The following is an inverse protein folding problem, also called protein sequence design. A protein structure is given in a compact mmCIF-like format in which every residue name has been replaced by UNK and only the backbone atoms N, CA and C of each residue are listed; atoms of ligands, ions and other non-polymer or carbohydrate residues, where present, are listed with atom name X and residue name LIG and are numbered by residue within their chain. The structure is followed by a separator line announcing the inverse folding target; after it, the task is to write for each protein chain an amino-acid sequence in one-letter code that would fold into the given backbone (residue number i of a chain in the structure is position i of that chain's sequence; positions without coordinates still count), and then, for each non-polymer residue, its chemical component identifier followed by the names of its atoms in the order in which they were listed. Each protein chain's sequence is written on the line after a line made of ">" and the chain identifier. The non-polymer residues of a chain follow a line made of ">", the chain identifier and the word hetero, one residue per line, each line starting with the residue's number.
data_IF_800058718456
#
_entry.id   IF_800058718456
#
_cell.length_a   1.000
_cell.length_b   1.000
_cell.length_c   1.000
_cell.angle_alpha   90.00
_cell.angle_beta   90.00
_cell.angle_gamma   90.00
#
_symmetry.space_group_name_H-M   'P 1'
#
loop_
_entity.id
_entity.type
_entity.pdbx_description
1 polymer ?
#
# COMPACT_ATOMS: atom_id res chain seq x y z
N UNK A 1 -7.15 -3.36 -24.53
CA UNK A 1 -7.52 -2.63 -23.24
C UNK A 1 -6.76 -3.34 -22.10
N UNK A 2 -6.73 -4.43 -22.20
CA UNK A 2 -6.34 -5.56 -20.63
C UNK A 2 -4.22 -4.93 -20.60
N UNK A 3 -3.63 -4.49 -21.31
CA UNK A 3 -2.63 -4.22 -21.17
C UNK A 3 -2.76 -2.61 -20.91
N UNK A 4 -3.40 -2.22 -20.82
CA UNK A 4 -3.36 -0.68 -20.10
C UNK A 4 -3.32 -0.92 -18.65
N UNK A 5 -4.66 -1.67 -18.52
CA UNK A 5 -5.39 -1.94 -17.37
C UNK A 5 -3.83 -2.63 -16.36
N UNK A 6 -2.85 -3.51 -17.22
CA UNK A 6 -1.50 -3.99 -16.60
C UNK A 6 -0.89 -2.80 -16.07
N UNK A 7 -0.78 -2.55 -17.15
CA UNK A 7 0.49 -1.03 -16.81
C UNK A 7 0.17 -0.47 -15.83
N UNK A 8 -1.20 0.22 -15.81
CA UNK A 8 -1.64 1.11 -14.86
C UNK A 8 -1.90 1.05 -13.28
N UNK A 9 -1.94 -0.89 -13.26
CA UNK A 9 -1.75 -1.48 -11.91
C UNK A 9 -0.47 -1.39 -11.75
N UNK A 10 0.86 -1.77 -12.43
CA UNK A 10 1.87 -1.66 -12.15
C UNK A 10 2.36 -0.19 -11.21
N UNK A 11 1.73 0.90 -11.83
CA UNK A 11 1.86 2.04 -11.27
C UNK A 11 1.49 2.28 -10.20
N UNK A 12 0.25 2.14 -9.80
CA UNK A 12 -0.73 1.85 -9.01
C UNK A 12 0.12 0.90 -7.81
N UNK A 13 0.07 -0.11 -8.00
CA UNK A 13 0.93 -1.32 -7.03
C UNK A 13 2.02 -0.35 -6.57
N UNK A 14 3.39 0.78 -7.51
CA UNK A 14 4.20 0.69 -6.98
C UNK A 14 4.02 1.84 -5.94
N UNK A 15 3.24 2.84 -6.05
CA UNK A 15 2.96 4.15 -6.00
C UNK A 15 2.13 3.98 -4.18
N UNK A 16 1.33 2.55 -4.18
CA UNK A 16 0.65 2.04 -2.87
C UNK A 16 1.52 1.87 -1.76
N UNK A 17 2.92 0.82 -2.48
CA UNK A 17 3.84 0.00 -1.63
C UNK A 17 4.91 1.60 -1.59
N UNK A 18 5.34 2.42 -1.75
CA UNK A 18 5.95 3.95 -2.06
C UNK A 18 4.97 4.39 -0.85
N UNK A 19 4.11 4.51 -0.55
CA UNK A 19 2.92 5.21 0.35
C UNK A 19 3.22 4.69 1.63
N UNK A 20 2.93 3.00 1.20
CA UNK A 20 3.24 2.38 3.08
C UNK A 20 4.42 3.00 3.44
N UNK A 21 5.58 2.52 2.57
CA UNK A 21 6.98 2.80 3.41
C UNK A 21 7.14 3.74 3.79
N UNK A 22 6.33 5.12 3.11
CA UNK A 22 6.56 6.47 3.78
C UNK A 22 6.20 6.43 4.85
N UNK A 23 4.77 6.06 4.98
CA UNK A 23 4.39 6.17 6.35
C UNK A 23 4.71 5.84 7.82
N UNK A 24 5.06 3.99 7.63
CA UNK A 24 5.70 3.91 8.29
C UNK A 24 7.32 4.02 8.74
N UNK A 25 8.29 4.55 7.83
CA UNK A 25 9.01 5.14 7.96
C UNK A 25 9.22 6.81 8.59
N UNK A 26 7.78 7.46 8.42
CA UNK A 26 7.79 8.70 9.48
C UNK A 26 7.76 8.51 10.75
N UNK A 27 7.43 7.38 10.97
CA UNK A 27 7.28 7.12 12.65
C UNK A 27 8.59 7.07 13.07
N UNK A 28 10.15 7.38 12.17
CA UNK A 28 11.32 7.42 12.41
C UNK A 28 11.53 9.34 13.10
N UNK A 29 10.58 10.33 13.08
CA UNK A 29 10.95 10.94 13.52
C UNK A 29 10.57 11.41 14.86
N UNK A 30 9.47 10.10 15.54
CA UNK A 30 9.63 10.36 17.23
C UNK A 30 10.33 9.16 18.07
N UNK A 31 10.37 8.25 16.71
CA UNK A 31 10.70 6.80 17.51
C UNK A 31 12.13 6.69 17.14
N UNK A 32 13.26 6.39 18.30
CA UNK A 32 14.36 5.73 18.22
C UNK A 32 14.93 4.55 17.47
N UNK A 33 13.98 3.69 17.53
CA UNK A 33 13.70 2.32 17.28
C UNK A 33 12.86 2.07 16.34
N UNK A 34 12.40 3.26 15.30
CA UNK A 34 11.38 2.84 13.91
C UNK A 34 11.62 1.43 13.39
N UNK A 35 13.22 1.06 13.00
CA UNK A 35 13.31 -0.36 12.12
C UNK A 35 11.95 -1.39 12.67
N UNK A 36 12.04 -1.38 13.81
CA UNK A 36 11.12 -3.13 14.26
C UNK A 36 9.74 -2.64 13.25
N UNK A 37 9.25 -1.49 13.38
CA UNK A 37 7.76 -1.55 12.91
C UNK A 37 8.09 -1.06 11.34
N UNK A 38 8.82 -0.72 10.68
CA UNK A 38 8.78 -0.80 9.32
C UNK A 38 9.14 -2.59 9.15
N UNK A 39 9.90 -3.36 9.87
CA UNK A 39 10.02 -4.38 9.53
C UNK A 39 9.05 -5.38 9.67
N UNK A 40 7.95 -5.15 10.82
CA UNK A 40 6.82 -5.75 10.66
C UNK A 40 5.60 -5.24 9.97
N UNK A 41 5.96 -4.11 9.79
CA UNK A 41 4.36 -3.85 7.93
C UNK A 41 5.28 -4.42 7.06
N UNK A 42 6.29 -4.91 6.61
CA UNK A 42 6.73 -5.47 5.47
C UNK A 42 6.42 -7.00 5.67
N UNK A 43 6.02 -7.92 6.93
CA UNK A 43 5.68 -8.68 6.91
C UNK A 43 4.65 -9.21 6.45
N UNK A 44 3.80 -8.21 6.39
CA UNK A 44 2.05 -8.15 5.67
C UNK A 44 2.41 -8.29 3.97
N UNK A 45 3.12 -7.95 3.73
CA UNK A 45 3.71 -8.32 2.02
C UNK A 45 3.39 -9.84 1.99
N UNK A 46 3.93 -10.94 2.77
CA UNK A 46 3.70 -12.31 2.33
C UNK A 46 2.70 -12.82 2.56
N UNK A 47 1.16 -11.72 2.95
CA UNK A 47 -0.10 -12.57 2.49
C UNK A 47 -0.36 -12.03 1.06
N UNK A 48 0.17 -11.33 -0.01
CA UNK A 48 0.29 -11.23 -1.25
C UNK A 48 0.76 -12.53 -2.46
N UNK A 49 1.25 -13.51 -1.52
CA UNK A 49 1.65 -14.47 -1.83
C UNK A 49 0.53 -15.91 -2.10
N UNK A 50 -0.50 -15.15 -1.33
CA UNK A 50 -2.18 -16.23 -1.55
C UNK A 50 -3.36 -15.30 -2.31
N UNK A 51 -4.01 -16.30 -3.07
CA UNK A 51 -5.60 -15.01 -3.35
C UNK A 51 -5.99 -14.59 -2.07
N UNK A 52 -6.63 -13.49 -2.09
CA UNK A 52 -7.24 -12.82 -1.18
C UNK A 52 -8.33 -13.81 -0.40
N UNK A 53 -9.24 -14.39 -0.87
CA UNK A 53 -10.23 -15.51 -0.88
C UNK A 53 -10.11 -16.49 0.16
N UNK A 54 -9.11 -16.83 0.35
CA UNK A 54 -8.53 -17.99 1.10
C UNK A 54 -8.88 -17.28 2.73
N UNK A 55 -8.78 -15.99 2.74
CA UNK A 55 -8.49 -15.64 4.39
C UNK A 55 -10.06 -15.43 4.42
N UNK A 56 -10.72 -14.91 5.51
CA UNK A 56 -11.88 -14.12 6.34
C UNK A 56 -11.93 -13.55 6.28
N UNK A 57 -13.54 -12.41 6.07
CA UNK A 57 -13.59 -11.38 5.34
C UNK A 57 -12.68 -10.42 6.00
N UNK A 58 -12.39 -10.02 7.61
CA UNK A 58 -12.17 -9.36 8.58
C UNK A 58 -10.72 -9.10 7.57
N UNK A 59 -9.72 -10.25 7.78
CA UNK A 59 -8.30 -10.13 6.92
C UNK A 59 -8.48 -9.75 5.46
N UNK A 60 -9.43 -9.86 4.83
CA UNK A 60 -9.46 -9.32 3.46
C UNK A 60 -10.10 -7.65 3.48
N UNK A 61 -10.52 -7.37 4.24
CA UNK A 61 -10.39 -6.18 4.47
C UNK A 61 -9.72 -5.20 5.09
N UNK A 62 -9.22 -5.94 6.29
CA UNK A 62 -7.87 -4.77 6.85
C UNK A 62 -6.26 -5.34 5.26
N UNK A 63 -6.35 -6.19 4.85
CA UNK A 63 -5.56 -6.20 3.74
C UNK A 63 -5.68 -5.08 2.32
N UNK A 64 -6.99 -5.46 2.07
CA UNK A 64 -7.40 -4.11 1.34
C UNK A 64 -7.48 -2.85 1.45
N UNK A 65 -7.55 -2.18 2.49
CA UNK A 65 -8.36 -0.93 3.51
C UNK A 65 -7.08 -0.13 4.18
N UNK A 66 -6.60 -1.44 5.02
CA UNK A 66 -5.76 -0.98 6.22
C UNK A 66 -4.41 -0.89 5.75
N UNK A 67 -3.90 -1.90 5.24
CA UNK A 67 -2.30 -2.06 4.67
C UNK A 67 -2.59 -3.01 2.67
N UNK A 68 -2.63 -1.81 1.70
CA UNK A 68 -3.80 -2.25 1.01
C UNK A 68 -2.60 -2.68 -0.25
N UNK A 69 -2.22 -4.16 0.00
CA UNK A 69 -1.04 -5.04 -0.14
C UNK A 69 -1.80 -5.65 -1.30
N UNK A 70 -3.59 -6.03 -1.07
CA UNK A 70 -4.28 -7.23 -1.80
C UNK A 70 -4.58 -6.28 -2.95
N UNK A 71 -4.34 -5.00 -3.13
CA UNK A 71 -4.99 -3.91 -4.31
C UNK A 71 -3.63 -3.80 -5.31
N UNK A 72 -2.50 -4.25 -4.82
CA UNK A 72 -1.20 -4.39 -5.81
C UNK A 72 -0.97 -5.26 -6.72
N UNK A 73 -1.74 -6.48 -5.81
CA UNK A 73 -1.42 -7.52 -6.99
C UNK A 73 -2.27 -8.74 -7.01
N UNK A 74 -3.24 -8.59 -5.87
CA UNK A 74 -4.91 -9.63 -6.10
C UNK A 74 -5.93 -9.20 -7.35
N UNK A 75 -6.40 -7.81 -7.02
CA UNK A 75 -7.22 -7.33 -8.22
C UNK A 75 -7.22 -7.12 -9.41
N UNK A 76 -5.83 -6.50 -10.03
CA UNK A 76 -5.89 -6.42 -11.02
C UNK A 76 -5.34 -7.75 -11.87
N UNK A 77 -4.61 -8.79 -11.40
CA UNK A 77 -4.32 -10.05 -11.60
C UNK A 77 -6.08 -10.87 -11.61
N UNK A 78 -6.83 -10.56 -11.01
CA UNK A 78 -8.50 -11.21 -10.93
C UNK A 78 -8.59 -10.62 -12.21
N UNK A 79 -8.90 -9.66 -12.69
CA UNK A 79 -9.32 -8.86 -13.91
C UNK A 79 -8.86 -9.14 -15.04
N UNK A 80 -7.86 -9.23 -14.94
CA UNK A 80 -6.94 -9.75 -16.49
C UNK A 80 -6.91 -11.63 -16.31
N UNK A 81 -7.59 -12.09 -15.60
CA UNK A 81 -7.64 -13.48 -15.77
C UNK A 81 -9.35 -13.93 -15.88
N UNK A 82 -9.73 -12.46 -15.86
CA UNK A 82 -10.95 -12.81 -16.13
C UNK A 82 -12.17 -13.10 -15.20
N UNK A 83 -11.76 -12.98 -14.17
CA UNK A 83 -12.55 -13.41 -12.38
C UNK A 83 -13.12 -12.04 -11.62
N UNK A 84 -12.85 -10.77 -12.50
CA UNK A 84 -13.04 -9.91 -11.80
C UNK A 84 -13.60 -8.23 -12.72
N UNK A 85 -14.37 -7.43 -12.26
CA UNK A 85 -14.52 -6.14 -13.34
C UNK A 85 -13.52 -5.04 -13.13
N UNK A 86 -13.78 -4.49 -14.29
CA UNK A 86 -13.17 -3.39 -14.40
C UNK A 86 -12.36 -1.93 -13.72
N UNK A 87 -13.28 -1.89 -12.17
CA UNK A 87 -13.69 -1.41 -10.93
C UNK A 87 -12.55 -1.93 -10.33
N UNK A 88 -12.63 -2.95 -10.14
CA UNK A 88 -11.45 -3.88 -9.04
C UNK A 88 -10.45 -3.89 -9.72
N UNK A 89 -10.01 -4.02 -11.05
CA UNK A 89 -9.06 -4.22 -11.62
C UNK A 89 -8.18 -2.61 -11.94
N UNK A 90 -8.92 -2.01 -12.16
CA UNK A 90 -8.23 -0.57 -12.37
C UNK A 90 -8.82 0.91 -11.53
N UNK A 91 -10.32 0.48 -11.31
CA UNK A 91 -10.36 2.21 -10.60
C UNK A 91 -9.73 2.49 -9.12
N UNK A 92 -10.46 0.58 -8.39
CA UNK A 92 -9.67 0.72 -6.85
C UNK A 92 -8.22 0.96 -6.62
N UNK A 93 -7.50 0.44 -7.63
CA UNK A 93 -5.88 0.61 -7.33
C UNK A 93 -5.84 1.82 -7.20
N UNK A 94 -6.26 2.98 -8.46
CA UNK A 94 -5.89 4.39 -8.29
C UNK A 94 -6.47 4.80 -7.15
N UNK A 95 -7.87 4.62 -6.85
CA UNK A 95 -8.24 5.44 -5.66
C UNK A 95 -7.37 5.26 -4.63
N UNK A 96 -6.91 4.03 -3.91
CA UNK A 96 -6.31 3.78 -2.89
C UNK A 96 -4.71 4.11 -3.36
N UNK A 97 -3.97 3.90 -4.46
CA UNK A 97 -2.62 5.16 -4.72
C UNK A 97 -3.02 6.11 -4.05
N UNK A 98 -3.70 6.77 -4.59
CA UNK A 98 -3.89 8.36 -4.20
C UNK A 98 -4.26 8.69 -2.94
N UNK A 99 -5.29 7.96 -2.06
CA UNK A 99 -5.62 8.10 -0.78
C UNK A 99 -4.17 7.75 0.37
N UNK A 100 -3.61 6.41 -0.02
CA UNK A 100 -2.44 6.00 0.81
C UNK A 100 -0.98 7.10 0.72
N UNK A 101 -0.94 6.87 -1.07
CA UNK A 101 0.13 7.93 -1.37
C UNK A 101 0.41 9.68 -0.57
N UNK A 102 -1.32 9.83 -1.07
CA UNK A 102 -1.34 11.37 -0.26
C UNK A 102 -1.12 11.42 1.12
N UNK A 103 -1.78 10.30 1.62
CA UNK A 103 -2.08 10.39 2.91
C UNK A 103 -0.37 10.19 3.88
N UNK A 104 0.02 8.93 3.64
CA UNK A 104 1.34 9.45 3.80
C UNK A 104 2.64 10.25 3.76
N UNK A 105 2.20 10.81 2.60
CA UNK A 105 2.74 12.22 1.70
C UNK A 105 2.96 13.30 2.88
N UNK A 106 1.38 13.59 3.33
CA UNK A 106 1.38 14.57 4.58
C UNK A 106 1.35 14.60 5.78
N UNK A 107 1.42 12.84 6.52
CA UNK A 107 1.71 12.53 7.59
C UNK A 107 3.63 13.11 7.54
N UNK A 108 3.92 12.89 6.65
CA UNK A 108 5.57 12.60 6.07
C UNK A 108 5.94 13.91 6.78
N UNK A 109 5.14 15.10 6.00
CA UNK A 109 5.62 16.30 6.03
C UNK A 109 5.47 17.04 7.44
N UNK A 110 4.16 16.17 8.21
CA UNK A 110 4.21 16.76 9.78
C UNK A 110 5.21 16.20 10.45
N UNK A 111 5.52 15.26 10.18
CA UNK A 111 6.88 14.39 10.91
C UNK A 111 8.24 15.30 10.41
N UNK A 112 8.49 15.84 9.33
CA UNK A 112 9.52 16.60 8.84
C UNK A 112 9.64 17.66 10.02
N UNK A 113 8.22 18.26 10.40
CA UNK A 113 8.33 19.55 10.97
C UNK A 113 8.73 19.01 12.30
N UNK A 114 8.93 18.03 13.09
CA UNK A 114 9.34 17.69 14.23
C UNK A 114 11.36 16.93 14.41
N UNK A 115 11.64 16.93 12.91
CA UNK A 115 12.70 16.75 12.64
C UNK A 115 13.85 17.99 13.11
N UNK A 116 14.25 17.66 14.19
CA UNK A 116 15.26 18.59 15.15
C UNK A 116 17.21 18.24 13.84
N UNK A 117 17.44 18.35 13.02
CA UNK A 117 18.94 18.19 12.64
C UNK A 117 19.79 17.78 14.03
N UNK A 118 20.30 16.81 13.91
CA UNK A 118 21.30 16.66 14.78
C UNK A 118 22.71 17.62 14.98
N UNK A 119 22.23 19.10 14.13
CA UNK A 119 23.04 20.17 14.71
C UNK A 119 22.40 21.52 14.54
N UNK A 120 21.87 21.85 15.26
CA UNK A 120 21.52 23.10 15.91
C UNK A 120 21.88 23.22 17.27
#
# INVERSE_FOLDING_TARGET
>A
MEWAVALAAVFCGAAIITGIKLFYTTFAFWVKRSQSYVYTAYNFNEFCYYPITIYNRAVQFFLTFVVPFAVTSYFPAAYLLGKGNLFQGLCLPVIIAVVFTGGAYLFWKKGLAHYESAGS
#
